data_IF_132094039358
#
_entry.id   IF_132094039358
#
_cell.length_a   1.000
_cell.length_b   1.000
_cell.length_c   1.000
_cell.angle_alpha   90.00
_cell.angle_beta   90.00
_cell.angle_gamma   90.00
#
_symmetry.space_group_name_H-M   'P 1'
#
loop_
_entity.id
_entity.type
_entity.pdbx_description
1 polymer ?
#
# COMPACT_ATOMS: atom_id res chain seq x y z
N UNK A 1 13.96 -2.05 8.16
CA UNK A 1 13.43 -2.38 6.92
C UNK A 1 14.29 -3.43 5.90
N UNK A 2 13.24 -4.47 5.60
CA UNK A 2 13.36 -5.45 5.05
C UNK A 2 13.63 -5.17 3.47
N UNK A 3 14.98 -5.95 2.85
CA UNK A 3 15.01 -5.67 1.50
C UNK A 3 13.51 -5.70 0.53
N UNK A 4 13.49 -5.50 -0.57
CA UNK A 4 12.30 -5.59 -1.67
C UNK A 4 12.67 -7.30 -2.03
N UNK A 5 11.60 -7.94 -1.92
CA UNK A 5 11.89 -9.17 -2.39
C UNK A 5 10.81 -9.71 -3.23
N UNK A 6 11.04 -11.10 -4.27
CA UNK A 6 10.41 -11.17 -4.91
C UNK A 6 9.72 -12.54 -4.57
N UNK A 7 8.18 -13.01 -4.26
CA UNK A 7 8.13 -14.39 -4.12
C UNK A 7 7.43 -14.87 -5.20
N UNK A 8 7.68 -15.97 -5.08
CA UNK A 8 7.26 -17.24 -6.03
C UNK A 8 6.99 -17.94 -6.00
N UNK A 9 5.05 -18.22 -6.21
CA UNK A 9 4.16 -19.51 -5.47
C UNK A 9 4.06 -19.93 -6.77
N UNK A 10 4.16 -21.50 -7.48
CA UNK A 10 3.95 -22.02 -8.23
C UNK A 10 4.38 -23.41 -7.96
N UNK A 11 3.68 -24.93 -8.28
CA UNK A 11 3.42 -25.89 -7.61
C UNK A 11 4.47 -26.68 -8.71
N UNK A 12 4.78 -25.94 -9.65
CA UNK A 12 6.14 -26.55 -10.66
C UNK A 12 7.49 -26.45 -9.78
N UNK A 13 8.35 -27.34 -9.65
CA UNK A 13 9.97 -27.27 -9.11
C UNK A 13 10.54 -26.57 -10.23
N UNK A 14 10.55 -27.28 -11.46
CA UNK A 14 11.35 -26.46 -12.94
C UNK A 14 11.01 -25.10 -12.74
N UNK A 15 9.01 -24.83 -12.97
CA UNK A 15 8.83 -23.16 -13.14
C UNK A 15 9.61 -22.32 -11.61
N UNK A 16 9.61 -22.78 -10.68
CA UNK A 16 10.27 -22.07 -9.60
C UNK A 16 11.56 -21.98 -9.28
N UNK A 17 12.48 -23.15 -9.66
CA UNK A 17 14.04 -23.08 -10.47
C UNK A 17 13.85 -21.86 -11.51
N UNK A 18 13.83 -21.71 -12.44
CA UNK A 18 13.98 -21.28 -13.64
C UNK A 18 13.68 -19.39 -13.31
N UNK A 19 12.31 -19.23 -13.05
CA UNK A 19 12.14 -18.04 -12.16
C UNK A 19 13.12 -17.42 -11.34
N UNK A 20 13.50 -18.32 -10.18
CA UNK A 20 14.07 -17.95 -9.40
C UNK A 20 15.98 -17.51 -9.90
N UNK A 21 16.41 -18.69 -10.49
CA UNK A 21 17.63 -17.94 -11.44
C UNK A 21 17.40 -16.75 -12.10
N UNK A 22 16.63 -17.02 -13.00
CA UNK A 22 16.66 -15.31 -13.54
C UNK A 22 16.25 -14.23 -13.05
N UNK A 23 15.68 -14.03 -11.77
CA UNK A 23 15.12 -12.92 -10.94
C UNK A 23 17.13 -12.17 -10.54
N UNK A 24 17.26 -13.75 -9.89
CA UNK A 24 18.58 -13.53 -9.06
C UNK A 24 19.98 -13.22 -9.84
N UNK A 25 19.64 -13.21 -11.41
CA UNK A 25 20.91 -13.01 -12.41
C UNK A 25 20.54 -11.37 -12.48
N UNK A 26 19.76 -10.55 -12.31
CA UNK A 26 19.55 -9.03 -12.33
C UNK A 26 19.37 -9.07 -10.64
N UNK A 27 20.12 -9.47 -9.77
CA UNK A 27 20.19 -9.19 -8.61
C UNK A 27 19.00 -8.70 -7.25
N UNK A 28 17.59 -9.29 -7.57
CA UNK A 28 17.05 -9.56 -6.90
C UNK A 28 17.09 -10.22 -5.86
N UNK A 29 16.21 -10.20 -4.57
CA UNK A 29 16.04 -11.41 -3.97
C UNK A 29 14.99 -12.46 -4.14
N UNK A 30 15.23 -13.31 -3.91
CA UNK A 30 13.86 -14.21 -4.26
C UNK A 30 13.50 -15.52 -3.08
N UNK A 31 12.51 -15.11 -3.08
CA UNK A 31 11.77 -16.79 -2.54
C UNK A 31 10.59 -17.49 -2.81
N UNK A 32 10.60 -18.70 -3.02
CA UNK A 32 9.63 -19.38 -3.46
C UNK A 32 8.90 -20.15 -2.62
N UNK A 33 7.98 -20.54 -2.88
CA UNK A 33 7.14 -21.29 -1.74
C UNK A 33 6.19 -22.86 -3.33
N UNK A 34 5.70 -23.71 -2.64
CA UNK A 34 5.76 -24.59 -3.37
C UNK A 34 3.94 -24.44 -4.04
N UNK A 35 3.31 -24.05 -2.61
CA UNK A 35 1.59 -24.06 -2.79
C UNK A 35 1.33 -22.71 -2.16
N UNK A 36 0.27 -22.30 -2.38
CA UNK A 36 -0.74 -21.23 -1.61
C UNK A 36 -0.43 -21.24 0.16
N UNK A 37 -1.11 -22.16 0.25
CA UNK A 37 -1.02 -22.28 2.02
C UNK A 37 0.66 -21.78 2.42
N UNK A 38 1.40 -22.43 2.31
CA UNK A 38 3.19 -22.49 2.61
C UNK A 38 3.36 -20.62 2.51
N UNK A 39 3.10 -20.19 1.42
CA UNK A 39 3.06 -18.67 1.02
C UNK A 39 2.23 -17.71 1.86
N UNK A 40 1.49 -18.25 2.51
CA UNK A 40 0.21 -17.61 3.23
C UNK A 40 0.52 -17.85 5.08
N UNK A 41 1.45 -18.62 5.56
CA UNK A 41 2.05 -18.98 6.49
C UNK A 41 3.30 -18.62 7.20
N UNK A 42 3.99 -18.04 5.57
CA UNK A 42 5.40 -17.16 5.95
C UNK A 42 5.11 -15.94 5.51
N UNK A 43 3.81 -15.45 4.76
CA UNK A 43 4.14 -13.82 4.81
C UNK A 43 3.79 -12.98 6.10
N UNK A 44 4.07 -11.69 6.11
CA UNK A 44 3.98 -10.98 6.70
C UNK A 44 3.95 -9.40 6.21
N UNK A 45 2.78 -8.86 6.02
CA UNK A 45 2.50 -7.27 5.73
C UNK A 45 3.47 -6.43 5.47
N UNK A 46 4.50 -6.71 6.62
CA UNK A 46 6.05 -5.45 6.72
C UNK A 46 7.02 -5.70 5.51
N UNK A 47 6.59 -6.89 5.27
CA UNK A 47 7.43 -7.65 3.51
C UNK A 47 7.43 -6.95 2.49
N UNK A 48 8.09 -6.23 1.82
CA UNK A 48 8.34 -5.51 0.95
C UNK A 48 8.45 -6.37 -0.56
N UNK A 49 7.92 -6.11 -2.05
CA UNK A 49 8.42 -6.61 -3.02
C UNK A 49 6.93 -6.86 -4.01
N UNK A 50 6.79 -8.14 -4.93
CA UNK A 50 6.12 -8.54 -5.31
C UNK A 50 5.74 -10.07 -4.97
N UNK A 51 4.37 -10.54 -5.42
CA UNK A 51 3.92 -12.18 -5.69
C UNK A 51 4.27 -11.93 -7.15
N UNK A 52 5.02 -13.54 -7.72
CA UNK A 52 4.55 -14.16 -8.80
C UNK A 52 3.88 -15.13 -8.60
N UNK A 53 2.59 -15.12 -9.23
CA UNK A 53 1.64 -16.56 -8.73
C UNK A 53 1.30 -17.26 -9.51
N UNK A 54 1.22 -18.39 -10.03
CA UNK A 54 0.90 -19.13 -10.60
C UNK A 54 -1.06 -19.22 -10.06
N UNK A 55 -1.56 -19.15 -11.69
CA UNK A 55 -3.32 -19.53 -11.42
C UNK A 55 -3.67 -20.66 -10.56
N UNK A 56 -3.01 -21.76 -11.26
CA UNK A 56 -3.48 -23.32 -11.30
C UNK A 56 -2.36 -24.00 -10.42
N UNK A 57 -3.09 -24.14 -9.09
CA UNK A 57 -2.17 -24.66 -8.46
C UNK A 57 -3.04 -26.02 -7.45
N UNK A 58 -2.61 -26.75 -7.48
CA UNK A 58 -3.38 -28.26 -6.40
C UNK A 58 -4.21 -27.55 -4.66
N UNK A 59 -4.99 -27.22 -4.88
CA UNK A 59 -5.75 -27.00 -3.38
C UNK A 59 -6.19 -25.81 -3.56
N UNK A 60 -5.47 -24.85 -3.16
CA UNK A 60 -5.73 -23.25 -2.86
C UNK A 60 -5.17 -22.78 -4.06
N UNK A 61 -5.93 -22.69 -5.45
CA UNK A 61 -5.78 -21.50 -6.64
C UNK A 61 -5.03 -20.53 -6.35
N UNK A 62 -4.39 -19.67 -7.62
CA UNK A 62 -3.60 -18.37 -7.14
C UNK A 62 -4.89 -17.53 -7.12
N UNK A 63 -6.63 -17.71 -7.81
CA UNK A 63 -7.03 -16.41 -6.97
C UNK A 63 -7.63 -16.63 -5.80
N UNK A 64 -8.05 -17.67 -5.43
CA UNK A 64 -7.98 -18.07 -3.85
C UNK A 64 -7.34 -17.50 -3.00
N UNK A 65 -5.52 -17.59 -3.28
CA UNK A 65 -5.15 -17.09 -2.61
C UNK A 65 -5.12 -15.25 -2.45
N UNK A 66 -5.23 -14.43 -4.01
CA UNK A 66 -5.60 -13.39 -4.03
C UNK A 66 -6.58 -12.92 -3.15
N UNK A 67 -7.62 -13.57 -3.22
CA UNK A 67 -8.94 -12.79 -2.63
C UNK A 67 -8.31 -13.10 -0.97
N UNK A 68 -7.71 -14.01 -0.08
CA UNK A 68 -7.00 -14.18 1.08
C UNK A 68 -6.15 -13.00 1.24
N UNK A 69 -5.85 -12.67 0.21
CA UNK A 69 -4.66 -11.45 0.46
C UNK A 69 -5.22 -10.34 0.58
N UNK A 70 -6.44 -10.36 0.26
CA UNK A 70 -6.99 -8.75 -0.11
C UNK A 70 -8.25 -8.30 1.42
N UNK A 71 -8.49 -9.93 1.69
CA UNK A 71 -8.71 -10.06 2.91
C UNK A 71 -8.29 -9.46 4.01
N UNK A 72 -7.15 -9.92 3.88
CA UNK A 72 -6.41 -9.74 4.63
C UNK A 72 -5.91 -8.15 4.64
N UNK A 73 -5.60 -7.03 4.24
CA UNK A 73 -5.66 -5.95 3.33
C UNK A 73 -3.85 -5.96 3.07
N UNK A 74 -3.56 -7.26 2.14
CA UNK A 74 -2.04 -7.24 1.64
C UNK A 74 -1.87 -6.25 0.61
N UNK A 75 -1.12 -5.61 0.87
CA UNK A 75 -0.97 -4.40 -0.56
C UNK A 75 0.34 -4.81 -1.45
N UNK A 76 0.56 -6.25 -1.39
CA UNK A 76 1.84 -6.55 -1.99
C UNK A 76 0.93 -7.14 -3.62
N UNK A 77 1.37 -6.13 -4.80
CA UNK A 77 1.28 -6.41 -6.10
C UNK A 77 1.45 -8.02 -6.64
N UNK A 78 0.39 -8.67 -7.08
CA UNK A 78 0.44 -9.96 -7.61
C UNK A 78 0.67 -9.59 -8.97
N UNK A 79 1.46 -10.14 -9.58
CA UNK A 79 2.09 -10.44 -11.08
C UNK A 79 1.70 -12.17 -11.02
N UNK A 80 -0.04 -12.27 -11.85
CA UNK A 80 -0.29 -13.75 -12.28
C UNK A 80 0.84 -14.53 -13.44
N UNK A 81 1.39 -15.11 -13.29
CA UNK A 81 1.63 -16.38 -14.24
C UNK A 81 0.66 -17.31 -14.98
N UNK A 82 0.23 -18.09 -15.97
CA UNK A 82 -0.98 -19.09 -16.26
C UNK A 82 -0.35 -19.71 -17.82
N UNK A 83 -0.86 -21.01 -18.15
CA UNK A 83 -0.74 -21.56 -18.90
C UNK A 83 -2.23 -21.02 -20.29
N UNK A 84 -2.04 -21.87 -21.01
CA UNK A 84 -2.94 -21.71 -22.25
C UNK A 84 -4.45 -21.66 -21.63
N UNK A 85 -5.17 -21.18 -22.87
CA UNK A 85 -6.72 -21.09 -22.37
C UNK A 85 -7.53 -20.02 -21.06
N UNK A 86 -6.87 -19.54 -20.27
CA UNK A 86 -6.75 -19.23 -19.10
C UNK A 86 -7.28 -17.42 -18.97
N UNK A 87 -7.56 -16.97 -20.29
CA UNK A 87 -8.28 -15.69 -20.61
C UNK A 87 -9.07 -15.03 -19.82
N UNK A 88 -10.46 -15.67 -19.49
CA UNK A 88 -11.30 -15.35 -18.20
C UNK A 88 -10.50 -15.59 -16.62
N UNK A 89 -9.89 -16.50 -16.50
CA UNK A 89 -9.09 -15.92 -15.11
C UNK A 89 -8.23 -15.05 -15.35
N UNK A 90 -7.51 -14.32 -16.26
CA UNK A 90 -7.05 -13.55 -16.60
C UNK A 90 -7.58 -12.18 -16.14
N UNK A 91 -9.05 -12.13 -16.74
CA UNK A 91 -10.05 -10.94 -16.37
C UNK A 91 -10.16 -10.75 -15.12
N UNK A 92 -10.68 -11.89 -14.49
CA UNK A 92 -11.02 -11.90 -13.03
C UNK A 92 -10.04 -11.69 -12.12
N UNK A 93 -8.76 -12.18 -12.30
CA UNK A 93 -7.61 -11.78 -11.43
C UNK A 93 -6.96 -9.84 -11.66
N UNK A 94 -7.59 -9.59 -12.86
CA UNK A 94 -7.65 -7.99 -13.14
C UNK A 94 -8.50 -7.36 -12.18
N UNK A 95 -9.99 -7.96 -12.09
CA UNK A 95 -10.99 -7.29 -11.74
C UNK A 95 -10.91 -7.43 -10.20
N UNK A 96 -10.39 -8.14 -9.47
CA UNK A 96 -9.54 -8.26 -8.23
C UNK A 96 -8.49 -7.63 -7.29
N UNK A 97 -8.04 -6.52 -8.60
CA UNK A 97 -7.05 -5.76 -8.23
C UNK A 97 -5.43 -6.67 -8.53
N UNK A 98 -5.67 -7.71 -9.39
CA UNK A 98 -3.97 -8.15 -9.54
C UNK A 98 -3.60 -6.92 -10.47
N UNK A 99 -1.83 -7.01 -10.23
CA UNK A 99 -1.13 -6.26 -10.84
C UNK A 99 -0.48 -6.05 -12.30
N UNK A 100 -0.28 -7.37 -12.82
CA UNK A 100 -0.63 -7.39 -14.29
C UNK A 100 -0.98 -9.33 -14.76
N UNK A 101 -1.11 -9.60 -15.82
CA UNK A 101 -0.84 -10.88 -16.35
C UNK A 101 -0.17 -11.28 -17.42
N UNK A 102 0.70 -12.58 -17.51
CA UNK A 102 1.79 -12.66 -17.88
C UNK A 102 1.65 -14.29 -18.21
N UNK A 103 1.25 -14.69 -19.69
CA UNK A 103 0.70 -15.77 -20.14
C UNK A 103 1.83 -16.93 -20.83
N UNK A 104 2.35 -18.04 -20.32
CA UNK A 104 3.63 -18.89 -20.22
C UNK A 104 3.04 -19.51 -21.78
N UNK A 105 3.76 -19.40 -22.80
CA UNK A 105 5.18 -19.38 -22.82
C UNK A 105 5.72 -17.65 -23.03
N UNK A 106 6.29 -17.24 -22.05
CA UNK A 106 6.61 -15.70 -22.08
C UNK A 106 8.09 -15.75 -22.21
N UNK A 107 8.82 -14.23 -22.69
CA UNK A 107 10.29 -13.66 -22.70
C UNK A 107 10.56 -13.09 -21.11
N UNK A 108 11.93 -13.93 -21.01
CA UNK A 108 12.39 -13.17 -19.99
C UNK A 108 12.00 -11.90 -19.72
N UNK A 109 12.51 -11.20 -20.25
CA UNK A 109 12.72 -9.45 -20.29
C UNK A 109 10.75 -9.03 -20.02
N UNK A 110 9.83 -9.52 -20.65
CA UNK A 110 8.54 -9.88 -20.49
C UNK A 110 8.25 -9.82 -18.39
N UNK A 111 8.50 -10.68 -18.06
CA UNK A 111 8.74 -11.09 -16.61
C UNK A 111 9.35 -10.05 -16.30
N UNK A 112 10.45 -9.71 -16.54
CA UNK A 112 11.33 -8.76 -15.51
C UNK A 112 10.79 -7.17 -15.45
N UNK A 113 9.97 -6.73 -16.39
CA UNK A 113 9.64 -5.50 -17.13
C UNK A 113 8.63 -5.37 -15.92
N UNK A 114 7.79 -6.97 -15.66
CA UNK A 114 6.32 -6.45 -14.95
C UNK A 114 7.07 -6.71 -13.16
N UNK A 115 7.96 -7.61 -13.24
CA UNK A 115 8.32 -7.45 -11.91
C UNK A 115 8.74 -5.99 -11.40
N UNK A 116 9.75 -5.37 -11.89
CA UNK A 116 10.17 -4.18 -11.48
C UNK A 116 9.19 -3.04 -11.22
N UNK A 117 7.91 -3.49 -12.37
CA UNK A 117 7.22 -2.09 -12.14
C UNK A 117 6.25 -2.79 -10.76
N UNK A 118 6.10 -3.78 -11.00
CA UNK A 118 5.20 -4.05 -9.17
C UNK A 118 6.05 -3.44 -8.24
N UNK A 119 7.54 -3.74 -8.53
CA UNK A 119 8.05 -3.14 -7.07
C UNK A 119 8.21 -1.83 -6.76
N UNK A 120 8.12 -1.26 -7.89
CA UNK A 120 7.80 0.12 -7.79
C UNK A 120 6.69 0.73 -7.32
N UNK A 121 5.52 0.28 -7.71
CA UNK A 121 4.37 0.62 -7.26
C UNK A 121 4.09 0.20 -5.44
N UNK A 122 4.68 -1.14 -5.32
CA UNK A 122 4.71 -1.48 -3.84
C UNK A 122 5.22 -0.20 -2.95
N UNK A 123 6.71 -0.08 -3.33
CA UNK A 123 7.22 0.90 -2.84
C UNK A 123 6.67 2.58 -2.81
N UNK A 124 5.91 2.71 -3.91
CA UNK A 124 5.07 3.68 -3.82
C UNK A 124 3.97 3.64 -2.53
N UNK A 125 3.03 2.25 -2.60
CA UNK A 125 2.08 2.58 -1.85
C UNK A 125 2.50 2.04 -0.15
N UNK A 126 3.67 1.78 -0.20
CA UNK A 126 4.37 1.08 1.60
C UNK A 126 4.58 2.69 1.78
N UNK A 127 5.23 3.84 1.33
CA UNK A 127 5.64 5.25 1.42
C UNK A 127 4.89 6.33 1.70
N UNK A 128 3.14 5.79 0.72
CA UNK A 128 2.00 6.91 1.16
C UNK A 128 1.21 6.26 2.15
N UNK A 129 1.27 4.95 2.74
CA UNK A 129 1.14 4.45 4.07
C UNK A 129 1.89 4.82 5.36
N UNK A 130 2.94 5.03 5.50
CA UNK A 130 3.77 5.65 5.93
C UNK A 130 3.49 6.73 6.81
N UNK A 131 3.73 7.43 5.71
CA UNK A 131 3.55 8.83 5.17
C UNK A 131 2.29 9.44 6.52
N UNK A 132 0.93 8.60 5.63
CA UNK A 132 -0.29 8.59 6.35
C UNK A 132 -0.61 8.36 8.10
N UNK A 133 0.53 7.35 8.17
CA UNK A 133 0.53 6.79 10.31
C UNK A 133 1.06 8.03 10.23
N UNK A 134 2.01 8.58 10.19
CA UNK A 134 2.55 9.82 10.27
C UNK A 134 2.12 11.03 10.81
N UNK A 135 1.28 11.81 9.74
CA UNK A 135 0.29 12.37 9.88
C UNK A 135 -0.89 12.03 10.93
N UNK A 136 -0.72 10.59 11.41
CA UNK A 136 -2.33 10.15 11.90
C UNK A 136 -1.62 10.61 13.27
N UNK A 137 -0.36 9.72 13.29
CA UNK A 137 0.50 9.77 14.95
C UNK A 137 0.38 11.60 15.16
N UNK A 138 0.65 12.33 14.80
CA UNK A 138 0.80 13.67 14.96
C UNK A 138 -0.58 14.37 15.07
N UNK A 139 -1.60 14.29 14.55
CA UNK A 139 -2.90 14.16 14.66
C UNK A 139 -3.48 13.88 15.90
N UNK A 140 -2.82 12.94 16.61
CA UNK A 140 -3.33 12.04 17.89
C UNK A 140 -2.29 12.51 19.24
N UNK A 141 -1.62 13.61 18.78
CA UNK A 141 -0.95 14.37 19.79
C UNK A 141 -1.47 15.50 20.01
N UNK A 142 -2.40 15.90 19.02
CA UNK A 142 -3.40 16.83 19.71
C UNK A 142 -4.23 17.22 20.33
N UNK A 143 -4.00 17.89 21.42
CA UNK A 143 -5.39 18.83 22.08
C UNK A 143 -6.45 18.96 21.98
N UNK A 144 -7.39 18.34 23.04
CA UNK A 144 -8.92 18.69 22.21
C UNK A 144 -9.30 20.02 21.80
N UNK A 145 -8.60 21.08 22.25
CA UNK A 145 -8.62 22.40 22.13
C UNK A 145 -7.80 23.28 20.90
N UNK A 146 -6.58 22.00 20.38
CA UNK A 146 -5.72 22.22 19.22
C UNK A 146 -6.54 21.40 18.21
N UNK A 147 -7.31 20.59 18.36
CA UNK A 147 -8.45 19.55 17.72
C UNK A 147 -9.82 20.87 16.99
N UNK A 148 -10.19 21.47 17.58
CA UNK A 148 -11.21 22.99 17.27
C UNK A 148 -10.64 23.60 16.78
N UNK A 149 -9.73 24.38 16.72
CA UNK A 149 -8.61 24.93 16.30
C UNK A 149 -8.44 24.70 14.68
N UNK A 150 -7.89 23.39 14.47
CA UNK A 150 -7.45 22.88 13.51
C UNK A 150 -8.77 22.66 12.55
N UNK A 151 -9.84 22.20 12.77
CA UNK A 151 -10.98 22.21 11.94
C UNK A 151 -11.36 23.61 11.86
N UNK A 152 -11.41 24.76 12.75
CA UNK A 152 -11.76 25.97 11.89
C UNK A 152 -10.41 26.82 11.27
N UNK A 153 -9.32 25.92 11.17
CA UNK A 153 -7.97 26.81 10.38
C UNK A 153 -8.37 25.70 8.86
N UNK A 154 -9.22 24.89 8.79
CA UNK A 154 -9.24 24.17 7.48
C UNK A 154 -10.35 24.36 6.73
N UNK A 155 -11.21 25.33 7.56
CA UNK A 155 -12.49 26.00 7.22
C UNK A 155 -11.41 27.84 6.63
N UNK A 156 -10.33 27.76 6.60
CA UNK A 156 -9.96 28.92 6.22
C UNK A 156 -10.84 30.16 7.24
N UNK A 157 -11.22 29.91 8.21
CA UNK A 157 -11.60 30.99 9.41
C UNK A 157 -10.70 31.93 9.48
N UNK A 158 -11.07 32.97 9.95
CA UNK A 158 -10.22 34.23 10.03
C UNK A 158 -9.72 34.41 12.08
N UNK A 159 -8.79 34.52 12.73
CA UNK A 159 -8.42 34.62 14.19
C UNK A 159 -9.48 35.34 14.46
N UNK A 160 -10.10 35.97 14.55
CA UNK A 160 -11.29 36.92 15.22
C UNK A 160 -12.51 35.91 15.22
N UNK A 161 -12.81 35.34 14.04
CA UNK A 161 -13.92 34.58 13.58
C UNK A 161 -13.80 33.36 14.49
N UNK A 162 -12.48 32.63 14.85
CA UNK A 162 -12.53 31.70 15.76
C UNK A 162 -12.15 32.25 17.04
N UNK A 163 -11.59 33.46 17.78
CA UNK A 163 -11.82 33.84 18.88
C UNK A 163 -13.10 34.14 19.54
N UNK A 164 -13.97 34.28 18.44
CA UNK A 164 -15.71 34.67 18.81
C UNK A 164 -15.84 32.99 18.87
N UNK A 165 -15.91 32.25 18.48
CA UNK A 165 -16.31 30.91 18.15
C UNK A 165 -16.20 29.95 19.07
N UNK A 166 -14.65 30.10 19.57
CA UNK A 166 -14.15 29.28 20.58
C UNK A 166 -13.93 30.19 22.07
N UNK A 167 -14.76 31.20 22.10
CA UNK A 167 -14.75 32.42 24.03
C UNK A 167 -13.14 32.73 23.78
N UNK A 168 -12.63 32.85 23.59
CA UNK A 168 -11.25 33.03 23.89
C UNK A 168 -10.84 34.47 23.30
N UNK A 169 -9.43 34.77 23.62
CA UNK A 169 -8.70 36.10 22.96
C UNK A 169 -7.88 35.42 21.27
N UNK A 170 -8.17 36.70 20.74
CA UNK A 170 -7.23 36.56 19.15
C UNK A 170 -5.97 35.51 19.67
N UNK A 171 -5.29 36.07 20.51
CA UNK A 171 -4.07 36.20 21.18
C UNK A 171 -4.13 34.65 21.29
N UNK A 172 -4.64 34.18 22.14
CA UNK A 172 -4.91 32.86 22.31
C UNK A 172 -4.68 32.05 21.04
N UNK A 173 -6.50 32.17 20.31
CA UNK A 173 -5.79 31.92 19.12
C UNK A 173 -4.51 31.60 17.97
N UNK A 174 -3.93 32.49 18.34
CA UNK A 174 -2.95 32.90 17.60
C UNK A 174 -1.69 31.16 18.28
N UNK A 175 -1.54 31.31 19.54
CA UNK A 175 -0.87 30.31 20.08
C UNK A 175 -1.50 28.98 20.00
N UNK A 176 -2.47 28.30 19.84
CA UNK A 176 -3.20 27.46 19.35
C UNK A 176 -2.62 26.96 17.86
N UNK A 177 -2.97 28.23 17.32
CA UNK A 177 -2.64 27.54 15.49
C UNK A 177 -1.11 27.45 15.85
N UNK A 178 -0.59 28.22 15.96
CA UNK A 178 1.40 28.09 16.28
C UNK A 178 1.11 26.48 16.56
N UNK A 179 1.06 25.92 17.70
CA UNK A 179 1.10 24.80 18.44
C UNK A 179 0.48 23.56 17.79
N UNK A 180 -0.66 24.10 16.29
CA UNK A 180 -1.27 22.88 15.67
C UNK A 180 -0.23 22.62 14.30
N UNK A 181 0.49 24.02 13.54
CA UNK A 181 1.11 23.50 12.94
C UNK A 181 2.86 23.51 13.04
N UNK A 182 3.18 22.76 14.30
CA UNK A 182 4.70 22.78 15.06
C UNK A 182 4.03 21.30 15.02
N UNK A 183 2.94 20.90 15.96
CA UNK A 183 3.05 19.72 16.05
C UNK A 183 2.88 18.73 15.04
N UNK A 184 1.84 19.31 13.76
CA UNK A 184 1.48 18.27 12.50
C UNK A 184 2.54 18.57 11.92
N UNK A 185 3.45 19.47 12.18
CA UNK A 185 4.92 19.65 10.79
C UNK A 185 4.47 20.26 10.05
N UNK A 186 3.64 21.45 9.70
CA UNK A 186 2.75 22.01 8.38
C UNK A 186 3.60 23.05 8.33
N UNK A 187 4.44 23.42 7.11
CA UNK A 187 4.60 24.34 6.96
C UNK A 187 4.14 25.85 6.21
N UNK A 188 2.69 25.35 6.06
CA UNK A 188 1.89 26.28 5.52
C UNK A 188 0.47 25.39 5.96
N UNK A 189 -0.60 26.60 5.84
CA UNK A 189 -1.97 26.02 5.89
C UNK A 189 -2.49 24.88 4.60
N UNK A 190 -2.13 25.43 3.42
CA UNK A 190 -2.36 24.42 2.46
C UNK A 190 -1.90 22.96 2.73
N UNK A 191 -0.32 23.19 3.53
CA UNK A 191 -0.31 21.59 3.75
C UNK A 191 -0.66 20.92 4.90
N UNK A 192 -0.96 21.76 5.76
CA UNK A 192 -1.98 21.17 6.73
C UNK A 192 -3.57 20.55 6.11
N UNK A 193 -4.24 21.53 5.14
CA UNK A 193 -5.43 20.96 4.19
C UNK A 193 -5.07 19.75 3.47
N UNK A 194 -4.23 19.84 3.16
CA UNK A 194 -3.36 18.55 1.87
C UNK A 194 -3.78 17.24 3.02
N UNK A 195 -2.97 17.51 4.57
CA UNK A 195 -2.87 15.85 5.34
C UNK A 195 -4.10 15.85 6.01
N UNK A 196 -4.94 16.76 5.99
CA UNK A 196 -6.59 16.14 6.85
C UNK A 196 -7.16 15.14 5.64
N UNK A 197 -7.46 16.66 4.50
CA UNK A 197 -7.64 15.49 3.49
C UNK A 197 -7.34 14.30 3.31
N UNK A 198 -6.30 13.68 3.01
CA UNK A 198 -5.28 12.78 3.08
C UNK A 198 -5.83 11.86 4.52
N UNK A 199 -5.97 12.31 5.31
CA UNK A 199 -6.42 11.43 6.74
C UNK A 199 -8.87 11.10 6.22
N UNK A 200 -9.30 11.86 5.86
CA UNK A 200 -10.72 11.66 6.01
C UNK A 200 -10.81 10.67 4.76
N UNK A 201 -9.61 10.35 3.37
CA UNK A 201 -10.23 9.83 2.88
C UNK A 201 -10.51 8.31 2.83
N UNK A 202 -9.43 7.71 3.81
CA UNK A 202 -9.23 6.55 4.59
C UNK A 202 -10.12 6.17 5.82
N UNK A 203 -10.61 7.22 6.16
CA UNK A 203 -11.96 6.99 7.66
C UNK A 203 -12.77 6.83 6.48
N UNK A 204 -13.45 6.67 5.67
CA UNK A 204 -14.25 6.33 4.56
C UNK A 204 -13.95 5.41 3.61
N UNK A 205 -12.89 4.68 3.60
CA UNK A 205 -12.83 3.37 2.74
C UNK A 205 -13.62 1.91 3.30
N UNK A 206 -14.46 1.96 3.06
CA UNK A 206 -15.33 0.48 3.43
C UNK A 206 -14.33 -0.56 3.32
N UNK A 207 -14.35 -1.16 4.69
CA UNK A 207 -14.30 -2.30 4.98
C UNK A 207 -14.54 -3.64 4.47
#
# INVERSE_FOLDING_TARGET
MSKPTVFVVDDDEAVRGSLKLLLKSIGLPVIAYPSAPEFLAAYRHEQSGCLILDIRMPGMSGLELQQQLNVRGAVIPVVFISGHGDIPMAVEAMQHGAFDFLQKPFRDQDLIDRVQKAMERDAASRNQLRRLEQVRERFDTLTAREHEVLGLMTLGRQNKVMAGDLGVSQRTVEIHRARVMEKMQARSLAQLVRMMIELEHRGEAPG
#
